data_IF_296546064338
#
_entry.id   IF_296546064338
#
_cell.length_a   1.000
_cell.length_b   1.000
_cell.length_c   1.000
_cell.angle_alpha   90.00
_cell.angle_beta   90.00
_cell.angle_gamma   90.00
#
_symmetry.space_group_name_H-M   'P 1'
#
loop_
_entity.id
_entity.type
_entity.pdbx_description
1 polymer ?
#
# COMPACT_ATOMS: atom_id res chain seq x y z
N UNK A 1 -13.46 -1.11 13.60
CA UNK A 1 -12.50 -1.57 13.04
C UNK A 1 -13.03 -3.36 13.47
N UNK A 2 -13.87 -3.77 12.93
CA UNK A 2 -13.56 -5.24 12.64
C UNK A 2 -12.55 -6.22 13.07
N UNK A 3 -11.89 -6.78 14.11
CA UNK A 3 -10.75 -7.35 14.19
C UNK A 3 -10.76 -8.29 13.16
N UNK A 4 -12.17 -8.76 12.77
CA UNK A 4 -11.80 -10.12 11.40
C UNK A 4 -11.62 -9.47 10.20
N UNK A 5 -11.62 -8.08 9.91
CA UNK A 5 -10.96 -7.72 8.20
C UNK A 5 -9.65 -7.20 8.24
N UNK A 6 -9.02 -6.90 9.71
CA UNK A 6 -8.01 -6.20 9.98
C UNK A 6 -6.70 -7.98 9.92
N UNK A 7 -7.41 -8.64 10.24
CA UNK A 7 -6.53 -10.05 10.09
C UNK A 7 -6.24 -10.84 8.54
N UNK A 8 -7.45 -10.67 7.89
CA UNK A 8 -7.42 -10.73 6.52
C UNK A 8 -6.64 -9.75 5.49
N UNK A 9 -7.07 -8.59 5.59
CA UNK A 9 -5.94 -7.57 5.01
C UNK A 9 -4.79 -7.84 5.10
N UNK A 10 -3.84 -8.32 6.46
CA UNK A 10 -2.63 -8.47 6.47
C UNK A 10 -2.31 -9.66 5.56
N UNK A 11 -3.03 -10.55 5.92
CA UNK A 11 -2.57 -11.74 5.27
C UNK A 11 -2.61 -11.99 3.87
N UNK A 12 -4.02 -11.06 3.01
CA UNK A 12 -3.78 -10.90 1.46
C UNK A 12 -2.42 -9.88 1.14
N UNK A 13 -1.96 -8.81 2.00
CA UNK A 13 -1.23 -8.32 1.72
C UNK A 13 0.42 -8.82 1.65
N UNK A 14 0.71 -9.76 3.02
CA UNK A 14 2.11 -10.46 2.80
C UNK A 14 2.29 -11.57 1.45
N UNK A 15 0.95 -12.39 1.56
CA UNK A 15 0.69 -13.33 0.89
C UNK A 15 1.22 -12.62 -0.75
N UNK A 16 0.79 -11.07 -1.22
CA UNK A 16 0.77 -10.60 -2.30
C UNK A 16 2.39 -10.18 -2.90
N UNK A 17 2.42 -9.43 -1.30
CA UNK A 17 4.05 -9.03 -1.83
C UNK A 17 5.11 -9.96 -1.80
N UNK A 18 4.92 -11.50 -1.32
CA UNK A 18 5.67 -12.30 -1.42
C UNK A 18 6.16 -12.87 -2.92
N UNK A 19 4.51 -13.15 -3.35
CA UNK A 19 4.62 -13.32 -5.10
C UNK A 19 5.07 -12.29 -5.84
N UNK A 20 5.26 -11.21 -5.55
CA UNK A 20 5.44 -10.10 -6.37
C UNK A 20 6.49 -9.68 -6.43
N UNK A 21 7.56 -10.34 -4.73
CA UNK A 21 9.17 -10.42 -4.60
C UNK A 21 9.92 -11.61 -5.70
N UNK A 22 8.75 -12.53 -5.67
CA UNK A 22 9.56 -13.57 -6.45
C UNK A 22 9.47 -13.13 -7.90
N UNK A 23 8.80 -12.86 -8.41
CA UNK A 23 8.85 -12.04 -10.03
C UNK A 23 10.00 -11.27 -9.95
N UNK A 24 10.24 -10.48 -9.26
CA UNK A 24 11.08 -9.59 -9.31
C UNK A 24 12.57 -10.07 -9.45
N UNK A 25 12.56 -11.22 -8.81
CA UNK A 25 13.77 -12.16 -8.58
C UNK A 25 13.81 -13.25 -9.64
N UNK A 26 12.71 -13.40 -10.25
CA UNK A 26 12.64 -13.91 -12.09
C UNK A 26 13.10 -13.13 -12.67
N UNK A 27 12.53 -11.62 -12.65
CA UNK A 27 13.06 -10.11 -13.39
C UNK A 27 14.72 -10.25 -13.51
N UNK A 28 15.17 -10.00 -12.24
CA UNK A 28 16.31 -9.88 -11.38
C UNK A 28 17.29 -11.28 -12.60
N UNK A 29 17.46 -12.39 -12.68
CA UNK A 29 17.85 -13.19 -13.33
C UNK A 29 17.72 -12.93 -14.92
N UNK A 30 16.85 -12.59 -15.66
CA UNK A 30 16.37 -12.17 -16.76
C UNK A 30 17.75 -10.89 -17.34
N UNK A 31 17.15 -9.85 -16.68
CA UNK A 31 17.95 -8.52 -16.83
C UNK A 31 19.95 -9.18 -16.58
N UNK A 32 20.17 -10.08 -15.54
CA UNK A 32 21.54 -9.95 -15.37
C UNK A 32 22.30 -10.55 -16.64
N UNK A 33 21.34 -11.48 -17.31
CA UNK A 33 22.27 -12.30 -18.54
C UNK A 33 23.29 -12.96 -18.21
N UNK A 34 23.56 -13.42 -16.95
CA UNK A 34 24.70 -13.85 -16.56
C UNK A 34 24.20 -14.80 -15.42
N UNK A 35 25.24 -16.09 -14.86
CA UNK A 35 24.32 -16.79 -13.95
C UNK A 35 24.69 -15.58 -12.58
N UNK A 36 23.61 -15.68 -11.83
CA UNK A 36 23.36 -14.92 -10.87
C UNK A 36 23.88 -15.54 -9.08
N UNK A 37 24.91 -15.58 -8.53
CA UNK A 37 24.62 -16.79 -7.58
C UNK A 37 23.26 -16.72 -6.13
N UNK A 38 22.82 -17.36 -6.17
CA UNK A 38 21.27 -17.83 -5.44
C UNK A 38 21.35 -17.15 -4.47
N UNK A 39 22.66 -16.65 -3.64
CA UNK A 39 22.25 -15.91 -2.64
C UNK A 39 21.71 -14.13 -2.89
N UNK A 40 22.58 -13.94 -4.41
CA UNK A 40 22.46 -12.32 -4.30
C UNK A 40 20.44 -12.60 -5.08
N UNK A 41 20.41 -13.39 -5.60
CA UNK A 41 18.71 -13.25 -6.02
C UNK A 41 17.73 -13.61 -4.86
N UNK A 42 18.24 -14.05 -3.60
CA UNK A 42 17.27 -14.28 -2.55
C UNK A 42 17.85 -12.60 -1.56
N UNK A 43 18.50 -12.10 -1.85
CA UNK A 43 19.07 -10.59 -1.58
C UNK A 43 17.69 -9.95 -2.12
N UNK A 44 17.74 -10.13 -2.94
CA UNK A 44 16.82 -8.71 -4.52
C UNK A 44 15.89 -9.47 -4.04
N UNK A 45 15.65 -10.43 -3.94
CA UNK A 45 13.97 -11.05 -3.31
C UNK A 45 13.54 -10.67 -1.83
N UNK A 46 14.29 -10.78 -1.31
CA UNK A 46 13.89 -10.25 0.21
C UNK A 46 13.81 -8.81 0.45
N UNK A 47 14.69 -7.80 -0.53
CA UNK A 47 14.42 -6.79 -0.48
C UNK A 47 13.47 -5.47 -0.82
N UNK A 48 13.07 -6.43 -2.22
CA UNK A 48 11.87 -6.34 -3.04
C UNK A 48 10.57 -6.53 -2.57
N UNK A 49 10.64 -7.67 -1.58
CA UNK A 49 9.45 -7.84 -0.69
C UNK A 49 9.20 -6.96 -0.16
N UNK A 50 10.29 -6.20 1.17
CA UNK A 50 9.93 -5.51 1.74
C UNK A 50 9.51 -3.87 1.37
N UNK A 51 10.13 -3.77 0.28
CA UNK A 51 9.94 -2.58 -0.67
C UNK A 51 8.27 -2.49 -0.98
N UNK A 52 8.08 -3.60 -1.91
CA UNK A 52 6.25 -4.13 -2.15
C UNK A 52 5.59 -4.09 -0.86
N UNK A 53 6.01 -4.98 0.56
CA UNK A 53 5.25 -4.58 1.22
C UNK A 53 5.08 -3.07 2.03
N UNK A 54 6.09 -2.56 1.63
CA UNK A 54 5.80 -0.98 2.06
C UNK A 54 5.13 -0.38 1.07
N UNK A 55 5.25 -0.45 0.06
CA UNK A 55 4.85 0.35 -1.04
C UNK A 55 3.13 -0.42 -1.33
N UNK A 56 2.68 -1.32 -0.92
CA UNK A 56 1.56 -2.00 -0.93
C UNK A 56 0.73 -2.13 1.05
N UNK A 57 1.50 -1.90 1.88
CA UNK A 57 0.88 -0.84 2.89
C UNK A 57 0.77 0.29 2.72
N UNK A 58 0.83 1.10 1.15
CA UNK A 58 0.05 2.08 0.97
C UNK A 58 -1.20 3.16 1.89
N UNK A 59 -1.05 2.72 3.35
CA UNK A 59 -0.85 4.22 3.87
C UNK A 59 -1.77 5.32 2.98
N UNK A 60 -2.09 5.68 1.67
CA UNK A 60 -2.03 6.66 1.04
C UNK A 60 -3.83 6.62 0.21
N UNK A 61 -4.75 5.64 0.49
CA UNK A 61 -5.87 5.42 -0.22
C UNK A 61 -6.37 4.28 0.05
N UNK A 62 -7.46 4.06 1.14
CA UNK A 62 -8.93 4.46 0.97
C UNK A 62 -9.64 5.32 2.13
N UNK A 63 -8.79 5.57 2.80
CA UNK A 63 -9.25 6.11 4.43
C UNK A 63 -8.96 7.53 4.04
N UNK A 64 -7.85 8.49 3.60
CA UNK A 64 -7.72 9.78 3.48
C UNK A 64 -8.16 10.45 2.55
N UNK A 65 -8.79 9.72 0.50
CA UNK A 65 -9.70 10.12 0.19
C UNK A 65 -11.15 10.28 0.76
N UNK A 66 -11.77 9.58 1.58
CA UNK A 66 -13.43 9.74 2.26
C UNK A 66 -13.09 10.75 3.10
N UNK A 67 -12.72 10.72 3.88
CA UNK A 67 -12.30 11.62 5.60
C UNK A 67 -12.00 13.38 4.27
N UNK A 68 -11.06 13.04 3.50
CA UNK A 68 -10.90 14.43 2.94
C UNK A 68 -11.88 15.14 2.07
N UNK A 69 -12.58 14.34 0.99
CA UNK A 69 -14.10 14.50 0.52
C UNK A 69 -15.20 14.37 1.34
N UNK A 70 -15.23 13.94 2.45
CA UNK A 70 -16.28 14.71 3.80
C UNK A 70 -16.31 15.99 4.49
N UNK A 71 -15.03 15.87 4.85
CA UNK A 71 -14.34 17.41 5.64
C UNK A 71 -14.81 18.38 4.46
N UNK A 72 -13.65 18.30 2.89
CA UNK A 72 -14.53 19.94 1.81
C UNK A 72 -15.96 19.38 1.61
N UNK A 73 -16.54 18.40 1.56
CA UNK A 73 -18.36 18.71 1.48
C UNK A 73 -18.75 19.27 2.85
N UNK A 74 -18.28 19.42 3.79
CA UNK A 74 -19.03 19.57 5.20
C UNK A 74 -18.49 20.79 5.36
N UNK A 75 -16.52 21.45 4.49
CA UNK A 75 -16.86 22.37 4.82
C UNK A 75 -17.12 23.39 3.97
N UNK A 76 -17.64 23.12 2.77
CA UNK A 76 -18.23 23.92 1.61
C UNK A 76 -20.11 23.74 2.05
N UNK A 77 -20.66 23.14 2.50
CA UNK A 77 -22.08 22.73 2.68
C UNK A 77 -22.33 23.89 3.89
N UNK A 78 -21.29 24.00 5.25
CA UNK A 78 -21.21 24.87 6.21
C UNK A 78 -21.35 26.29 5.96
N UNK A 79 -20.40 26.61 4.39
CA UNK A 79 -20.45 28.10 4.19
C UNK A 79 -21.48 28.19 3.82
N UNK A 80 -22.06 27.38 2.88
CA UNK A 80 -23.46 27.59 2.11
C UNK A 80 -24.64 28.23 3.15
N UNK A 81 -24.50 27.58 4.24
CA UNK A 81 -25.44 27.68 5.30
C UNK A 81 -25.41 28.74 6.26
N UNK A 82 -24.32 29.06 6.61
CA UNK A 82 -23.53 29.64 7.67
C UNK A 82 -23.38 29.17 9.04
N UNK A 83 -23.19 27.90 8.58
CA UNK A 83 -22.77 27.30 9.66
C UNK A 83 -21.41 27.38 10.19
N UNK A 84 -20.62 27.20 11.69
CA UNK A 84 -21.79 27.34 12.81
C UNK A 84 -21.97 28.48 13.41
N UNK A 85 -22.40 29.72 13.07
CA UNK A 85 -23.37 30.81 13.48
C UNK A 85 -21.98 31.80 13.77
N UNK A 86 -21.19 32.39 13.32
CA UNK A 86 -20.38 33.40 13.93
C UNK A 86 -21.26 35.08 13.93
N UNK A 87 -22.41 35.01 14.98
CA UNK A 87 -23.56 35.99 15.31
C UNK A 87 -24.25 35.98 14.05
#
# INVERSE_FOLDING_TARGET
MDPQVFVQRVLVIVLRALIEGLAVAVAAVFIAKRSLPVADVLKVSLTAAVVFLVLDSNLLSPVYGLSARQGAGFGLGANLVGFPMAR
#
